data_IF_188918118056
#
_entry.id   IF_188918118056
#
_cell.length_a   1.000
_cell.length_b   1.000
_cell.length_c   1.000
_cell.angle_alpha   90.00
_cell.angle_beta   90.00
_cell.angle_gamma   90.00
#
_symmetry.space_group_name_H-M   'P 1'
#
loop_
_entity.id
_entity.type
_entity.pdbx_description
1 polymer ?
#
# COMPACT_ATOMS: atom_id res chain seq x y z
N UNK A 1 9.37 49.89 -40.12
CA UNK A 1 8.72 49.88 -38.65
C UNK A 1 9.50 48.65 -37.71
N UNK A 2 9.92 49.23 -36.38
CA UNK A 2 10.73 47.83 -36.04
C UNK A 2 9.47 46.69 -34.97
N UNK A 3 10.27 45.78 -35.45
CA UNK A 3 9.49 44.37 -34.45
C UNK A 3 10.33 44.34 -33.50
N UNK A 4 9.55 44.43 -32.40
CA UNK A 4 9.51 43.80 -31.16
C UNK A 4 9.88 42.74 -30.94
N UNK A 5 10.83 42.47 -29.84
CA UNK A 5 11.93 40.99 -29.48
C UNK A 5 10.71 40.24 -28.77
N UNK A 6 10.39 39.16 -29.02
CA UNK A 6 9.35 38.43 -28.67
C UNK A 6 9.68 38.12 -26.59
N UNK A 7 8.82 38.49 -26.20
CA UNK A 7 8.80 38.69 -24.73
C UNK A 7 8.89 37.09 -24.40
N UNK A 8 9.57 36.09 -23.70
CA UNK A 8 9.76 34.95 -23.23
C UNK A 8 8.36 34.94 -21.97
N UNK A 9 7.28 34.17 -22.03
CA UNK A 9 6.31 33.96 -21.11
C UNK A 9 6.66 34.24 -20.39
N UNK A 10 6.02 34.49 -19.14
CA UNK A 10 6.57 35.08 -17.58
C UNK A 10 7.25 33.36 -16.77
N UNK A 11 8.36 33.57 -16.12
CA UNK A 11 8.94 32.23 -15.66
C UNK A 11 7.89 32.02 -14.29
N UNK A 12 7.11 33.11 -13.84
CA UNK A 12 6.03 32.18 -13.08
C UNK A 12 5.02 31.40 -13.49
N UNK A 13 4.78 31.35 -14.74
CA UNK A 13 3.57 30.63 -15.38
C UNK A 13 4.23 29.30 -16.41
N UNK A 14 5.58 29.14 -15.82
CA UNK A 14 6.31 27.90 -16.60
C UNK A 14 6.69 27.02 -14.84
N UNK A 15 6.80 27.49 -14.39
CA UNK A 15 7.08 26.81 -12.85
C UNK A 15 5.96 26.36 -12.64
N UNK A 16 4.84 26.78 -12.23
CA UNK A 16 3.60 26.79 -12.17
C UNK A 16 2.79 25.62 -12.53
N UNK A 17 3.46 25.29 -14.32
CA UNK A 17 3.02 24.06 -14.61
C UNK A 17 3.27 22.97 -14.22
N UNK A 18 4.85 23.08 -13.81
CA UNK A 18 5.58 21.73 -13.43
C UNK A 18 5.19 21.22 -12.38
N UNK A 19 4.87 22.29 -11.20
CA UNK A 19 4.20 21.83 -9.82
C UNK A 19 2.99 21.82 -9.57
N UNK A 20 2.04 21.17 -10.49
CA UNK A 20 1.05 21.44 -10.84
C UNK A 20 0.22 20.08 -10.12
N UNK A 21 -0.26 19.50 -8.70
CA UNK A 21 -0.16 18.03 -8.56
C UNK A 21 -1.42 17.17 -9.28
N UNK A 22 -0.79 16.12 -10.17
CA UNK A 22 -1.35 15.50 -10.78
C UNK A 22 -2.63 14.79 -10.18
N UNK A 23 -3.91 15.02 -10.85
CA UNK A 23 -4.80 14.42 -9.61
C UNK A 23 -4.57 12.75 -9.57
N UNK A 24 -4.09 12.28 -9.02
CA UNK A 24 -4.16 10.64 -8.80
C UNK A 24 -5.34 9.78 -9.23
N UNK A 25 -5.10 9.61 -10.52
CA UNK A 25 -6.56 8.67 -10.80
C UNK A 25 -6.74 7.68 -9.79
N UNK A 26 -8.06 7.99 -9.43
CA UNK A 26 -8.41 6.69 -8.35
C UNK A 26 -8.61 5.19 -9.40
N UNK A 27 -6.55 4.59 -8.60
CA UNK A 27 -6.79 3.11 -8.96
C UNK A 27 -8.30 2.27 -9.19
N UNK A 28 -8.71 2.20 -10.43
CA UNK A 28 -10.08 0.99 -10.49
C UNK A 28 -9.93 0.24 -9.16
N UNK A 29 -11.58 0.00 -9.27
CA UNK A 29 -11.93 -0.87 -8.22
C UNK A 29 -11.13 -2.41 -8.20
N UNK A 30 -10.20 -2.55 -7.95
CA UNK A 30 -9.98 -4.01 -7.74
C UNK A 30 -11.28 -5.04 -7.50
N UNK A 31 -11.56 -5.32 -8.65
CA UNK A 31 -12.30 -6.40 -8.70
C UNK A 31 -11.92 -7.47 -7.72
N UNK A 32 -13.34 -7.72 -6.48
CA UNK A 32 -13.28 -8.80 -5.51
C UNK A 32 -13.21 -9.90 -6.17
N UNK A 33 -12.33 -10.78 -6.84
CA UNK A 33 -11.81 -12.09 -6.56
C UNK A 33 -12.44 -12.82 -5.52
N UNK A 34 -13.30 -13.43 -5.49
CA UNK A 34 -14.14 -14.06 -4.81
C UNK A 34 -13.02 -14.88 -4.49
N UNK A 35 -12.20 -15.00 -3.52
CA UNK A 35 -10.95 -15.52 -3.19
C UNK A 35 -11.71 -16.92 -1.16
N UNK A 36 -11.99 -17.52 -1.45
CA UNK A 36 -12.70 -18.59 -0.73
C UNK A 36 -12.30 -18.73 0.90
N UNK A 37 -11.38 -17.35 0.93
CA UNK A 37 -10.44 -17.50 2.14
C UNK A 37 -10.89 -15.72 2.95
N UNK A 38 -11.46 -15.09 3.06
CA UNK A 38 -11.78 -14.16 3.72
C UNK A 38 -10.94 -13.64 4.79
N UNK A 39 -10.00 -13.44 4.52
CA UNK A 39 -8.93 -12.62 5.96
C UNK A 39 -9.92 -11.57 6.85
N UNK A 40 -10.63 -11.96 7.86
CA UNK A 40 -11.14 -10.75 8.76
C UNK A 40 -9.82 -9.73 9.52
N UNK A 41 -10.09 -8.30 9.54
CA UNK A 41 -9.04 -7.57 10.31
C UNK A 41 -9.81 -7.63 11.95
N UNK A 42 -9.03 -8.52 12.72
CA UNK A 42 -9.53 -8.55 14.21
C UNK A 42 -8.34 -7.80 14.83
N UNK A 43 -8.74 -7.27 15.96
CA UNK A 43 -7.66 -6.67 16.87
C UNK A 43 -7.32 -7.73 17.90
N UNK A 44 -5.94 -8.14 17.43
CA UNK A 44 -5.51 -9.50 18.39
C UNK A 44 -4.35 -8.67 19.32
N UNK A 45 -3.93 -8.93 20.85
CA UNK A 45 -2.79 -8.75 21.08
C UNK A 45 -1.66 -9.68 21.38
N UNK A 46 -0.61 -9.31 20.58
CA UNK A 46 0.48 -10.45 20.55
C UNK A 46 1.69 -10.03 21.95
N UNK A 47 2.73 -10.77 21.88
CA UNK A 47 3.83 -10.74 22.52
C UNK A 47 5.01 -9.95 21.30
N UNK A 48 5.40 -8.36 22.19
CA UNK A 48 6.48 -8.00 21.47
C UNK A 48 7.11 -8.90 20.83
N UNK A 49 8.09 -9.71 21.20
CA UNK A 49 9.06 -10.49 20.79
C UNK A 49 8.32 -11.52 19.78
N UNK A 50 7.04 -11.78 19.52
CA UNK A 50 6.51 -12.39 18.45
C UNK A 50 6.68 -11.72 17.07
N UNK A 51 6.34 -10.47 17.52
CA UNK A 51 5.69 -9.52 16.80
C UNK A 51 7.29 -9.28 15.97
N UNK A 52 8.24 -8.94 16.90
CA UNK A 52 9.87 -8.54 16.63
C UNK A 52 10.16 -9.92 15.43
N UNK A 53 10.54 -10.75 15.85
CA UNK A 53 10.46 -12.50 15.38
C UNK A 53 10.12 -12.19 13.68
N UNK A 54 8.86 -12.32 13.33
CA UNK A 54 8.21 -12.21 12.53
C UNK A 54 8.14 -10.76 11.50
N UNK A 55 8.93 -9.73 12.37
CA UNK A 55 9.19 -8.76 11.51
C UNK A 55 10.55 -8.51 10.84
N UNK A 56 11.28 -9.26 11.62
CA UNK A 56 13.00 -9.37 10.52
C UNK A 56 13.07 -9.92 9.83
N UNK A 57 11.77 -10.61 9.15
CA UNK A 57 12.19 -11.49 8.22
C UNK A 57 11.20 -10.50 6.83
N UNK A 58 11.18 -9.37 7.47
CA UNK A 58 10.39 -8.50 6.25
C UNK A 58 8.81 -8.69 5.73
N UNK A 59 8.69 -8.09 4.82
CA UNK A 59 7.13 -7.74 4.30
C UNK A 59 6.64 -9.28 4.41
N UNK A 60 5.31 -8.59 4.77
CA UNK A 60 4.36 -10.05 4.90
C UNK A 60 4.50 -10.37 6.54
N UNK A 61 5.16 -10.23 6.98
CA UNK A 61 4.91 -10.71 8.38
C UNK A 61 3.56 -11.43 9.14
N UNK A 62 2.66 -10.53 8.74
CA UNK A 62 1.76 -11.30 8.98
C UNK A 62 1.39 -12.11 8.63
N UNK A 63 0.68 -12.61 7.19
CA UNK A 63 0.56 -13.40 6.35
C UNK A 63 1.40 -15.12 7.33
N UNK A 64 2.65 -14.77 8.02
CA UNK A 64 3.55 -15.63 8.48
C UNK A 64 2.98 -16.38 9.76
N UNK A 65 1.99 -14.90 10.21
CA UNK A 65 2.03 -15.25 11.56
C UNK A 65 0.73 -16.22 11.38
N UNK A 66 0.00 -15.81 10.37
CA UNK A 66 -1.26 -16.58 10.18
C UNK A 66 -1.51 -17.80 9.88
N UNK A 67 -0.20 -18.53 8.74
CA UNK A 67 0.40 -19.75 8.45
C UNK A 67 1.03 -20.29 9.44
N UNK A 68 1.80 -19.77 10.54
CA UNK A 68 1.71 -20.59 11.79
C UNK A 68 0.70 -20.59 12.64
N UNK A 69 0.06 -20.15 12.65
CA UNK A 69 -1.83 -20.41 13.09
C UNK A 69 -2.42 -21.68 12.19
N UNK A 70 -2.29 -21.29 11.70
CA UNK A 70 -2.76 -22.57 10.61
C UNK A 70 -1.78 -23.98 10.59
N UNK A 71 -0.80 -23.56 10.80
CA UNK A 71 -0.20 -25.07 11.22
C UNK A 71 -0.59 -25.78 12.73
N UNK A 72 -0.77 -25.06 13.64
CA UNK A 72 -1.57 -25.27 14.71
C UNK A 72 -2.77 -25.95 14.81
N UNK A 73 -3.84 -24.94 13.88
CA UNK A 73 -4.98 -25.79 13.81
C UNK A 73 -4.73 -27.08 12.88
N UNK A 74 -3.92 -27.38 12.26
CA UNK A 74 -3.92 -28.49 11.14
C UNK A 74 -3.35 -29.63 12.09
N UNK A 75 -2.69 -29.50 12.91
CA UNK A 75 -1.97 -30.23 14.03
C UNK A 75 -2.74 -30.86 15.18
N UNK A 76 -3.78 -29.51 15.65
CA UNK A 76 -4.47 -29.92 16.71
C UNK A 76 -5.95 -29.91 16.46
N UNK A 77 -6.51 -30.68 15.56
CA UNK A 77 -8.09 -30.71 15.06
C UNK A 77 -9.13 -30.58 16.04
N UNK A 78 -9.63 -29.69 16.52
CA UNK A 78 -10.67 -29.85 16.92
C UNK A 78 -11.95 -30.88 16.58
N UNK A 79 -12.47 -32.05 17.28
CA UNK A 79 -13.17 -32.72 17.26
C UNK A 79 -14.26 -32.48 17.79
#
# INVERSE_FOLDING_TARGET
MASTPRRPANPMDAAEALFKPAKKTAAAPVEKCAVPEVKELVSIKLDSAVIEYFQEDGPGWQDRINDALRGVMAANPKN
#
